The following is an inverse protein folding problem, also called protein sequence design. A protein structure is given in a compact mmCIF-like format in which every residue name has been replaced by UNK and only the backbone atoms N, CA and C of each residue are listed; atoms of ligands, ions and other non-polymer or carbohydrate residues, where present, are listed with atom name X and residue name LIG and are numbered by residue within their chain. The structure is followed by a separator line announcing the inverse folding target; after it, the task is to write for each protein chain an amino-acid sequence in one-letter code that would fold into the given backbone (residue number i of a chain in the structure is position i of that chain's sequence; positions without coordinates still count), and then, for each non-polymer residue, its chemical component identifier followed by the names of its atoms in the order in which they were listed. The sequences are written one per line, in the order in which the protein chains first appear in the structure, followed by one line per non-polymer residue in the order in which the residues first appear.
data_IF_400934166463
#
_entry.id   IF_400934166463
#
_cell.length_a   1.000
_cell.length_b   1.000
_cell.length_c   1.000
_cell.angle_alpha   90.00
_cell.angle_beta   90.00
_cell.angle_gamma   90.00
#
_symmetry.space_group_name_H-M   'P 1'
#
loop_
_entity.id
_entity.type
_entity.pdbx_description
1 polymer ?
#
# COMPACT_ATOMS: atom_id res chain seq x y z
N UNK A 1 11.11 -9.86 -11.45
CA UNK A 1 10.75 -8.72 -10.27
C UNK A 1 9.69 -9.15 -9.31
N UNK A 2 10.05 -9.26 -8.39
CA UNK A 2 9.22 -9.57 -7.29
C UNK A 2 7.78 -9.10 -7.21
N UNK A 3 6.80 -9.88 -7.36
CA UNK A 3 5.54 -9.77 -7.28
C UNK A 3 4.64 -9.74 -5.92
N UNK A 4 5.36 -9.69 -5.33
CA UNK A 4 4.91 -9.72 -3.47
C UNK A 4 6.27 -9.08 -3.05
N UNK A 5 5.61 -8.18 -1.98
CA UNK A 5 6.89 -7.77 -0.97
C UNK A 5 5.92 -6.94 0.34
N UNK A 6 6.98 -7.07 1.61
CA UNK A 6 6.84 -6.46 2.53
C UNK A 6 7.56 -5.70 2.98
N UNK A 7 6.87 -3.77 3.32
CA UNK A 7 7.96 -3.02 3.74
C UNK A 7 7.27 -2.27 5.29
N UNK A 8 7.80 -1.77 6.25
CA UNK A 8 7.61 -1.57 7.63
C UNK A 8 7.51 -0.01 7.52
N UNK A 9 6.37 0.64 7.25
CA UNK A 9 5.73 2.57 7.55
C UNK A 9 5.99 2.42 8.47
N UNK A 10 6.51 3.90 9.04
CA UNK A 10 6.02 5.02 10.46
C UNK A 10 5.10 5.69 9.97
N UNK A 11 3.53 5.05 10.47
CA UNK A 11 2.38 5.81 10.25
C UNK A 11 2.52 7.02 10.96
N UNK A 12 1.49 8.53 10.30
CA UNK A 12 1.68 9.27 11.02
C UNK A 12 1.05 9.62 12.13
N UNK A 13 0.53 8.17 12.82
CA UNK A 13 -0.10 8.40 14.35
C UNK A 13 1.19 7.84 15.14
N UNK A 14 2.47 7.64 14.51
CA UNK A 14 3.94 6.74 15.24
C UNK A 14 4.10 6.09 15.45
N UNK A 15 3.23 5.00 14.89
CA UNK A 15 2.88 3.48 14.74
C UNK A 15 3.82 2.50 13.67
N UNK A 16 5.04 2.18 13.29
CA UNK A 16 4.98 1.03 12.66
C UNK A 16 4.40 0.33 12.47
N UNK A 17 3.92 0.13 10.93
CA UNK A 17 2.99 -1.08 10.67
C UNK A 17 4.00 -2.08 9.56
N UNK A 18 3.85 -3.10 9.26
CA UNK A 18 4.30 -4.13 8.00
C UNK A 18 3.27 -4.11 7.29
N UNK A 19 3.35 -3.49 5.86
CA UNK A 19 2.58 -3.48 4.53
C UNK A 19 2.67 -4.62 3.77
N UNK A 20 2.04 -5.64 3.55
CA UNK A 20 2.18 -6.77 2.41
C UNK A 20 1.74 -6.23 0.98
N UNK A 21 2.06 -6.27 -0.09
CA UNK A 21 1.85 -5.67 -1.44
C UNK A 21 1.77 -6.70 -1.96
N UNK A 22 1.10 -7.41 -2.74
CA UNK A 22 0.88 -8.81 -3.45
C UNK A 22 0.25 -7.96 -4.83
N UNK A 23 0.82 -8.40 -5.98
CA UNK A 23 0.18 -7.68 -7.38
C UNK A 23 -0.26 -9.22 -8.09
N UNK A 24 -1.84 -9.12 -8.46
CA UNK A 24 -2.56 -9.96 -8.60
C UNK A 24 -1.85 -10.28 -10.32
N UNK A 25 -1.86 -9.23 -11.34
CA UNK A 25 -1.61 -9.76 -12.11
C UNK A 25 -0.30 -9.20 -13.09
N UNK A 26 0.84 -9.78 -13.47
CA UNK A 26 1.60 -9.57 -14.49
C UNK A 26 1.61 -8.06 -15.52
N UNK A 27 0.35 -7.85 -16.26
CA UNK A 27 -0.33 -7.03 -16.90
C UNK A 27 -0.80 -5.86 -16.29
N UNK A 28 -1.10 -5.78 -14.76
CA UNK A 28 -2.04 -4.59 -14.04
C UNK A 28 -0.97 -4.43 -13.61
N UNK A 29 -1.39 -2.40 -13.08
CA UNK A 29 -0.44 -2.06 -12.43
C UNK A 29 -0.95 -1.26 -11.60
N UNK A 30 -1.30 -2.28 -10.30
CA UNK A 30 -2.26 -2.13 -9.40
C UNK A 30 -1.37 -3.33 -8.27
N UNK A 31 -1.60 -2.52 -6.85
CA UNK A 31 -1.24 -3.94 -6.16
C UNK A 31 -2.15 -3.76 -4.39
N UNK A 32 -2.79 -5.14 -3.97
CA UNK A 32 -3.39 -5.66 -3.01
C UNK A 32 -2.75 -5.31 -1.67
N UNK A 33 -3.01 -4.46 -0.88
CA UNK A 33 -1.84 -4.13 0.14
C UNK A 33 -3.02 -4.64 1.38
N UNK A 34 -2.31 -4.99 2.52
CA UNK A 34 -2.79 -5.62 3.35
C UNK A 34 -2.09 -5.45 4.44
N UNK A 35 -2.29 -4.83 5.85
CA UNK A 35 -1.87 -4.74 6.79
C UNK A 35 -3.14 -4.81 7.86
N UNK A 36 -1.73 -5.34 9.21
CA UNK A 36 -2.76 -5.59 10.26
C UNK A 36 -2.83 -4.36 11.14
N UNK A 37 -3.83 -4.07 11.97
CA UNK A 37 -4.09 -2.87 13.11
C UNK A 37 -3.60 -3.23 14.27
N UNK A 38 -3.55 -2.30 15.18
CA UNK A 38 -2.97 -2.52 16.67
C UNK A 38 -3.85 -3.36 17.65
N UNK A 39 -5.08 -3.42 17.05
CA UNK A 39 -6.43 -4.29 17.05
C UNK A 39 -6.29 -5.44 16.97
N UNK A 40 -4.99 -6.30 16.07
CA UNK A 40 -4.88 -7.22 15.37
C UNK A 40 -6.20 -7.62 14.08
N UNK A 41 -6.81 -6.21 13.95
CA UNK A 41 -7.74 -6.22 12.51
C UNK A 41 -6.52 -6.33 11.16
N UNK A 42 -7.01 -7.10 10.46
CA UNK A 42 -6.65 -7.21 9.04
C UNK A 42 -7.84 -5.83 8.01
N UNK A 43 -6.77 -5.19 7.66
CA UNK A 43 -7.66 -3.99 6.67
C UNK A 43 -6.42 -3.99 5.47
N UNK A 44 -7.46 -4.41 4.62
CA UNK A 44 -7.36 -4.04 3.43
C UNK A 44 -7.45 -3.39 2.11
N UNK A 45 -6.58 -3.14 1.08
CA UNK A 45 -6.93 -1.82 0.66
C UNK A 45 -6.36 -1.83 -1.27
N UNK A 46 -6.90 -1.60 -2.09
CA UNK A 46 -6.08 -1.50 -3.66
C UNK A 46 -5.30 -0.24 -3.59
N UNK A 47 -4.11 -0.62 -4.23
CA UNK A 47 -2.89 0.88 -4.60
C UNK A 47 -2.82 0.58 -6.31
N UNK A 48 -3.02 1.54 -6.63
CA UNK A 48 -3.67 1.53 -8.23
C UNK A 48 -3.03 3.03 -8.75
N UNK A 49 -2.52 3.17 -9.95
CA UNK A 49 -2.14 4.66 -10.31
C UNK A 49 -3.42 5.23 -11.01
N UNK A 50 -3.63 6.41 -10.48
CA UNK A 50 -4.62 7.34 -11.30
C UNK A 50 -4.68 7.91 -12.98
N UNK A 51 -5.46 8.52 -13.73
CA UNK A 51 -5.47 9.38 -14.68
C UNK A 51 -4.00 10.42 -14.34
N UNK A 52 -3.49 10.80 -14.07
CA UNK A 52 -2.24 11.34 -13.73
C UNK A 52 -0.84 10.49 -12.94
N UNK A 53 -0.89 9.55 -13.37
CA UNK A 53 -0.01 8.35 -13.01
C UNK A 53 0.63 8.10 -11.80
N UNK A 54 -0.46 9.01 -10.33
CA UNK A 54 -0.14 8.88 -9.58
C UNK A 54 -0.72 7.47 -8.99
N UNK A 55 0.02 7.33 -7.50
CA UNK A 55 -0.24 6.28 -6.95
C UNK A 55 -1.37 6.49 -6.08
N UNK A 56 -2.57 5.49 -5.63
CA UNK A 56 -3.45 6.09 -5.26
C UNK A 56 -4.83 4.79 -4.47
N UNK A 57 -5.15 5.09 -2.95
CA UNK A 57 -6.03 4.67 -2.29
C UNK A 57 -7.10 4.09 -2.89
N UNK A 58 -7.67 2.69 -3.12
CA UNK A 58 -8.95 2.44 -3.62
C UNK A 58 -9.71 2.08 -2.69
N UNK A 59 -10.42 2.48 -1.42
CA UNK A 59 -11.32 1.79 -0.89
C UNK A 59 -11.75 3.16 -0.01
N UNK A 60 -13.68 2.93 0.11
CA UNK A 60 -14.16 4.52 0.72
C UNK A 60 -14.31 4.26 2.48
N UNK A 61 -13.55 3.54 3.10
CA UNK A 61 -13.25 3.33 4.53
C UNK A 61 -12.02 2.92 4.52
N UNK A 62 -11.27 3.55 5.10
CA UNK A 62 -9.66 3.32 5.52
C UNK A 62 -9.45 4.17 6.75
N UNK A 63 -8.95 4.50 7.96
CA UNK A 63 -8.47 4.78 8.95
C UNK A 63 -7.51 5.95 8.33
N UNK A 64 -7.91 6.71 9.06
CA UNK A 64 -6.69 8.16 8.67
C UNK A 64 -5.28 8.22 8.47
N UNK A 65 -5.08 7.17 9.20
CA UNK A 65 -3.29 6.78 9.11
C UNK A 65 -3.14 5.49 8.15
N UNK A 66 -3.83 5.32 7.16
CA UNK A 66 -3.37 4.31 6.14
C UNK A 66 -3.52 5.30 5.54
N UNK A 67 -4.72 6.06 4.88
CA UNK A 67 -4.95 6.99 3.69
C UNK A 67 -3.34 7.90 4.01
N UNK A 68 -3.07 8.62 5.19
CA UNK A 68 -2.06 9.38 5.06
C UNK A 68 -0.78 8.57 4.96
N UNK A 69 -0.30 7.29 4.66
CA UNK A 69 0.57 6.65 4.25
C UNK A 69 0.74 6.49 2.65
N UNK A 70 -0.49 6.69 2.26
CA UNK A 70 -0.34 6.42 0.73
C UNK A 70 0.68 7.41 -0.06
N UNK A 71 1.31 8.11 0.34
CA UNK A 71 2.51 8.61 -0.53
C UNK A 71 3.79 7.76 -0.53
N UNK A 72 3.71 7.67 1.00
CA UNK A 72 5.00 5.73 1.03
C UNK A 72 5.00 4.73 0.52
N UNK A 73 3.50 4.40 0.33
CA UNK A 73 3.12 3.24 0.09
C UNK A 73 3.46 3.29 -1.31
N UNK A 74 2.71 4.13 -2.60
CA UNK A 74 3.33 4.53 -3.38
C UNK A 74 5.11 4.58 -3.99
N UNK A 75 6.27 5.31 -3.05
CA UNK A 75 7.19 5.55 -3.14
C UNK A 75 8.33 3.78 -3.38
N UNK A 76 7.31 3.19 -2.07
CA UNK A 76 7.47 1.82 -1.78
C UNK A 76 7.43 1.04 -2.81
N UNK A 77 6.59 1.14 -3.89
CA UNK A 77 6.07 0.77 -5.00
C UNK A 77 7.01 1.03 -6.10
N UNK A 78 7.53 1.86 -6.53
CA UNK A 78 8.39 2.84 -7.63
C UNK A 78 9.70 1.82 -6.99
N UNK A 79 10.36 2.01 -5.63
CA UNK A 79 11.52 1.54 -4.98
C UNK A 79 11.86 -0.04 -5.70
N UNK A 80 10.36 -0.82 -4.71
CA UNK A 80 10.88 -2.35 -5.34
C UNK A 80 9.83 -3.00 -6.50
N UNK A 81 9.37 -2.61 -6.70
CA UNK A 81 8.23 -2.83 -7.98
C UNK A 81 8.69 -1.96 -9.34
N UNK A 82 9.06 -1.27 -9.34
CA UNK A 82 9.36 -0.01 -10.63
C UNK A 82 10.90 -0.56 -11.30
N UNK A 83 10.69 -0.31 -11.98
CA UNK A 83 11.70 -0.24 -13.32
C UNK A 83 11.31 1.47 -14.21
#
# INVERSE_FOLDING_TARGET
METDFSTTILCTDGLKREFHFARINSVAIYFHISVVDSSGRLITATLARDSANHWKLHEQELPRWFITAEPELGNEVEHKAGR
#
